data_IF_133506993911
#
_entry.id   IF_133506993911
#
_cell.length_a   1.000
_cell.length_b   1.000
_cell.length_c   1.000
_cell.angle_alpha   90.00
_cell.angle_beta   90.00
_cell.angle_gamma   90.00
#
_symmetry.space_group_name_H-M   'P 1'
#
loop_
_entity.id
_entity.type
_entity.pdbx_description
1 polymer ?
#
# COMPACT_ATOMS: atom_id res chain seq x y z
N UNK A 1 -16.26 -8.31 15.72
CA UNK A 1 -15.46 -7.42 15.45
C UNK A 1 -13.84 -7.81 15.06
N UNK A 2 -13.16 -9.17 15.77
CA UNK A 2 -12.23 -9.58 15.64
C UNK A 2 -11.98 -10.35 13.91
N UNK A 3 -13.28 -10.85 13.32
CA UNK A 3 -13.06 -11.18 11.85
C UNK A 3 -12.62 -10.26 10.87
N UNK A 4 -13.55 -9.25 11.46
CA UNK A 4 -13.94 -7.99 10.75
C UNK A 4 -12.33 -7.33 10.28
N UNK A 5 -11.86 -6.82 11.57
CA UNK A 5 -10.61 -6.36 12.18
C UNK A 5 -9.20 -7.27 11.61
N UNK A 6 -9.15 -8.70 11.33
CA UNK A 6 -8.40 -9.24 10.63
C UNK A 6 -8.55 -9.46 9.29
N UNK A 7 -9.46 -8.92 8.86
CA UNK A 7 -9.97 -9.07 6.92
C UNK A 7 -9.12 -7.88 6.66
N UNK A 8 -9.47 -7.01 7.30
CA UNK A 8 -8.87 -5.22 7.08
C UNK A 8 -7.45 -5.38 7.10
N UNK A 9 -6.72 -6.00 8.70
CA UNK A 9 -5.40 -6.37 8.32
C UNK A 9 -5.02 -6.82 7.22
N UNK A 10 -5.55 -7.97 6.97
CA UNK A 10 -5.11 -9.15 5.52
C UNK A 10 -5.17 -8.15 4.25
N UNK A 11 -6.23 -7.42 3.99
CA UNK A 11 -6.32 -6.78 3.08
C UNK A 11 -5.23 -4.99 2.77
N UNK A 12 -5.26 -4.37 4.12
CA UNK A 12 -4.04 -3.20 4.12
C UNK A 12 -2.88 -4.24 3.94
N UNK A 13 -2.34 -5.14 4.39
CA UNK A 13 -0.66 -5.74 4.13
C UNK A 13 -0.54 -5.91 3.13
N UNK A 14 -1.74 -6.50 2.13
CA UNK A 14 -1.71 -7.16 0.71
C UNK A 14 -1.50 -5.31 0.17
N UNK A 15 -2.03 -4.92 -0.31
CA UNK A 15 -2.10 -3.19 -0.65
C UNK A 15 -0.92 -2.66 -0.85
N UNK A 16 -0.40 -2.79 0.78
CA UNK A 16 1.33 -1.79 0.75
C UNK A 16 1.97 -3.01 0.19
N UNK A 17 1.57 -4.34 -0.10
CA UNK A 17 3.14 -4.85 -1.25
C UNK A 17 2.60 -4.86 -2.21
N UNK A 18 1.26 -4.40 -3.02
CA UNK A 18 1.19 -4.43 -4.31
C UNK A 18 1.20 -2.83 -4.62
N UNK A 19 1.12 -2.06 -3.89
CA UNK A 19 1.11 -0.67 -4.02
C UNK A 19 3.01 0.30 -3.74
N UNK A 20 3.75 -0.67 -2.69
CA UNK A 20 4.69 -0.44 -2.73
C UNK A 20 6.19 -1.05 -3.48
N UNK A 21 5.50 -2.54 -3.80
CA UNK A 21 6.52 -3.13 -4.49
C UNK A 21 6.10 -3.62 -5.89
N UNK A 22 5.13 -3.67 -6.15
CA UNK A 22 4.38 -4.63 -7.63
C UNK A 22 4.20 -3.32 -8.37
N UNK A 23 2.99 -2.31 -8.00
CA UNK A 23 3.43 -1.13 -8.96
C UNK A 23 4.74 -0.51 -9.36
N UNK A 24 5.95 -0.27 -8.58
CA UNK A 24 6.68 0.22 -9.55
C UNK A 24 7.21 -0.75 -10.57
N UNK A 25 7.40 -1.81 -9.73
CA UNK A 25 8.30 -3.18 -11.02
C UNK A 25 7.27 -3.29 -12.19
N UNK A 26 6.10 -3.08 -12.07
CA UNK A 26 5.09 -3.10 -13.55
C UNK A 26 5.43 -2.10 -14.17
N UNK A 27 5.56 -0.47 -13.50
CA UNK A 27 6.01 0.76 -14.31
C UNK A 27 7.29 0.26 -15.27
N UNK A 28 8.41 -0.08 -14.32
CA UNK A 28 9.26 -0.64 -14.88
C UNK A 28 9.48 -1.84 -15.68
N UNK A 29 8.73 -2.53 -16.24
CA UNK A 29 8.71 -3.56 -17.42
C UNK A 29 7.76 -3.01 -18.31
N UNK A 30 7.08 -1.99 -17.95
CA UNK A 30 6.34 -1.19 -18.91
C UNK A 30 7.35 -0.30 -19.96
N UNK A 31 8.20 -0.08 -19.18
CA UNK A 31 9.52 0.93 -19.90
C UNK A 31 9.50 1.92 -19.78
N UNK A 32 7.50 2.41 -19.04
CA UNK A 32 8.15 3.36 -17.78
C UNK A 32 9.10 3.94 -16.45
N UNK A 33 10.61 4.71 -16.84
CA UNK A 33 11.03 4.81 -15.68
C UNK A 33 10.80 6.00 -14.54
N UNK A 34 10.23 5.43 -13.49
CA UNK A 34 9.78 6.45 -12.63
C UNK A 34 10.70 7.14 -12.42
N UNK A 35 10.60 8.85 -12.45
CA UNK A 35 11.16 9.74 -11.51
C UNK A 35 11.41 9.73 -10.03
N UNK A 36 12.37 9.82 -9.17
CA UNK A 36 12.75 9.49 -8.08
C UNK A 36 11.43 10.69 -7.26
N UNK A 37 10.71 11.74 -7.83
CA UNK A 37 9.34 12.10 -7.37
C UNK A 37 8.73 11.01 -7.28
N UNK A 38 8.01 10.44 -8.23
CA UNK A 38 7.30 9.33 -8.35
C UNK A 38 7.43 7.97 -7.72
N UNK A 39 8.66 7.96 -7.45
CA UNK A 39 9.03 6.35 -6.24
C UNK A 39 8.33 7.01 -5.29
N UNK A 40 9.15 8.30 -4.82
CA UNK A 40 8.29 8.99 -3.27
C UNK A 40 7.11 8.59 -3.46
N UNK A 41 6.79 9.38 -4.15
CA UNK A 41 5.04 9.27 -4.13
C UNK A 41 4.19 7.65 -3.87
N UNK A 42 4.50 6.81 -4.64
CA UNK A 42 4.20 5.66 -4.28
C UNK A 42 4.71 4.94 -2.96
N UNK A 43 5.73 5.56 -2.07
CA UNK A 43 6.20 4.88 -0.88
C UNK A 43 5.31 5.62 -0.16
N UNK A 44 5.04 7.09 0.14
CA UNK A 44 4.03 7.48 0.41
C UNK A 44 2.68 6.61 0.55
N UNK A 45 2.39 6.96 -0.30
CA UNK A 45 1.05 6.34 -0.88
C UNK A 45 0.65 4.86 0.19
N UNK A 46 1.90 4.33 0.21
CA UNK A 46 1.85 2.80 0.80
C UNK A 46 2.15 2.97 2.10
N UNK A 47 2.77 3.79 2.56
CA UNK A 47 2.63 4.59 4.00
C UNK A 47 1.01 5.11 4.72
N UNK A 48 0.50 5.84 3.71
CA UNK A 48 -0.57 5.88 3.63
C UNK A 48 -1.56 5.02 4.28
N UNK A 49 -1.45 3.95 3.09
CA UNK A 49 -2.44 3.20 3.23
C UNK A 49 -2.50 2.25 4.66
N UNK A 50 -0.90 1.84 4.98
CA UNK A 50 -0.74 1.53 6.20
C UNK A 50 -1.67 2.44 7.68
N UNK A 51 -1.51 3.30 7.48
CA UNK A 51 -2.15 4.69 8.58
C UNK A 51 -3.40 4.10 8.35
N UNK A 52 -4.18 4.43 7.01
CA UNK A 52 -5.08 4.16 7.27
C UNK A 52 -5.29 2.56 7.77
N UNK A 53 -5.11 1.45 7.08
CA UNK A 53 -5.78 0.34 8.11
C UNK A 53 -5.52 0.45 9.53
N UNK A 54 -4.10 0.89 10.09
CA UNK A 54 -4.32 1.17 11.36
C UNK A 54 -5.55 1.93 12.15
N UNK A 55 -5.63 3.13 11.51
CA UNK A 55 -7.18 4.17 12.29
C UNK A 55 -8.09 2.96 12.08
N UNK A 56 -8.37 2.56 11.18
CA UNK A 56 -9.52 1.40 10.41
C UNK A 56 -9.65 0.33 12.17
N UNK A 57 -8.59 0.16 11.62
CA UNK A 57 -8.67 -1.55 12.88
C UNK A 57 -8.48 -1.00 14.43
N UNK A 58 -8.10 0.50 14.45
CA UNK A 58 -8.50 1.07 15.96
C UNK A 58 -9.41 1.50 16.52
N UNK A 59 -10.07 1.83 14.76
CA UNK A 59 -11.83 2.53 15.43
C UNK A 59 -12.92 0.86 15.47
N UNK A 60 -12.69 0.00 15.11
CA UNK A 60 -13.25 -1.21 15.12
C UNK A 60 -13.43 -2.01 16.57
#
# INVERSE_FOLDING_TARGET
>A
MEILAAVVIMIGIISVRVIGFFYPSFLEIKGKQLTEGQKYAIDALAIGILLVTFIIVWTL
#
